data_IF_558531374853
#
_entry.id   IF_558531374853
#
_cell.length_a   1.000
_cell.length_b   1.000
_cell.length_c   1.000
_cell.angle_alpha   90.00
_cell.angle_beta   90.00
_cell.angle_gamma   90.00
#
_symmetry.space_group_name_H-M   'P 1'
#
loop_
_entity.id
_entity.type
_entity.pdbx_description
1 polymer ?
#
# COMPACT_ATOMS: atom_id res chain seq x y z
N UNK A 1 10.19 -7.56 -13.58
CA UNK A 1 9.32 -7.03 -14.46
C UNK A 1 7.99 -6.94 -14.76
N UNK A 2 7.12 -7.57 -13.80
CA UNK A 2 5.22 -7.29 -13.59
C UNK A 2 5.17 -5.92 -12.58
N UNK A 3 6.24 -5.49 -11.56
CA UNK A 3 5.80 -4.21 -11.15
C UNK A 3 5.82 -3.04 -11.75
N UNK A 4 6.55 -2.93 -13.08
CA UNK A 4 6.70 -1.74 -14.01
C UNK A 4 5.54 -1.23 -14.75
N UNK A 5 4.98 -2.80 -15.02
CA UNK A 5 3.60 -2.68 -15.99
C UNK A 5 2.53 -2.17 -15.32
N UNK A 6 2.21 -3.01 -13.94
CA UNK A 6 1.48 -2.69 -13.23
C UNK A 6 1.09 -1.17 -12.57
N UNK A 7 2.39 -0.89 -12.11
CA UNK A 7 2.62 1.08 -12.08
C UNK A 7 2.13 1.89 -13.23
N UNK A 8 2.64 1.38 -14.47
CA UNK A 8 2.38 2.00 -15.77
C UNK A 8 1.30 1.71 -15.71
N UNK A 9 0.15 0.85 -15.86
CA UNK A 9 -1.13 0.52 -15.79
C UNK A 9 -1.76 1.52 -14.77
N UNK A 10 -1.58 1.48 -13.54
CA UNK A 10 -2.19 2.39 -12.63
C UNK A 10 -2.09 3.52 -12.89
N UNK A 11 -1.21 4.22 -13.55
CA UNK A 11 -1.06 5.68 -13.90
C UNK A 11 -1.51 5.92 -15.00
N UNK A 12 -1.86 4.85 -16.06
CA UNK A 12 -2.79 5.30 -17.27
C UNK A 12 -4.10 4.68 -16.45
N UNK A 13 -4.66 4.19 -15.63
CA UNK A 13 -5.74 4.03 -14.92
C UNK A 13 -6.31 4.97 -14.35
N UNK A 14 -5.31 6.24 -13.64
CA UNK A 14 -5.64 7.48 -13.15
C UNK A 14 -6.00 8.35 -13.94
N UNK A 15 -6.05 8.19 -15.34
CA UNK A 15 -5.90 9.12 -16.25
C UNK A 15 -7.31 8.71 -17.13
N UNK A 16 -7.67 7.44 -17.29
CA UNK A 16 -8.49 7.13 -17.70
C UNK A 16 -9.78 6.90 -17.18
N UNK A 17 -9.77 7.20 -16.39
CA UNK A 17 -11.11 7.66 -15.24
C UNK A 17 -11.56 9.00 -15.03
N UNK A 18 -10.58 9.66 -16.37
CA UNK A 18 -11.41 10.85 -16.33
C UNK A 18 -11.86 11.10 -17.91
N UNK A 19 -12.10 9.55 -18.56
CA UNK A 19 -12.58 9.45 -19.58
C UNK A 19 -13.77 8.55 -19.65
N UNK A 20 -14.21 7.99 -18.70
CA UNK A 20 -15.17 6.88 -18.37
C UNK A 20 -16.53 7.82 -18.05
N UNK A 21 -17.02 8.34 -19.09
CA UNK A 21 -18.69 8.60 -19.17
C UNK A 21 -19.32 7.22 -20.15
N UNK A 22 -19.87 6.70 -19.55
CA UNK A 22 -21.05 5.87 -19.82
C UNK A 22 -20.89 5.18 -21.69
N UNK A 23 -21.30 4.05 -21.53
CA UNK A 23 -21.59 3.39 -22.52
C UNK A 23 -21.81 1.81 -22.08
N UNK A 24 -23.00 1.66 -21.61
CA UNK A 24 -23.48 0.07 -21.08
C UNK A 24 -23.87 -0.89 -22.60
N UNK A 25 -23.36 -2.09 -22.43
CA UNK A 25 -23.74 -2.84 -23.78
C UNK A 25 -23.38 -4.27 -23.01
N UNK A 26 -24.62 -5.09 -22.50
CA UNK A 26 -24.18 -6.31 -21.66
C UNK A 26 -24.03 -7.12 -23.37
N UNK A 27 -23.57 -7.84 -23.26
CA UNK A 27 -23.26 -9.33 -24.21
C UNK A 27 -23.16 -10.62 -23.28
N UNK A 28 -24.20 -11.37 -23.14
CA UNK A 28 -23.90 -12.84 -22.96
C UNK A 28 -23.08 -13.65 -23.68
N UNK A 29 -22.36 -14.41 -23.59
CA UNK A 29 -21.94 -15.29 -23.81
C UNK A 29 -22.36 -16.80 -22.79
N UNK A 30 -22.57 -18.03 -23.67
CA UNK A 30 -23.36 -19.07 -23.53
C UNK A 30 -22.23 -19.54 -22.98
N UNK A 31 -21.73 -20.03 -21.74
CA UNK A 31 -21.36 -21.09 -20.98
C UNK A 31 -21.07 -22.70 -22.00
N UNK A 32 -20.48 -23.15 -22.44
CA UNK A 32 -20.87 -24.72 -22.99
C UNK A 32 -20.43 -25.45 -21.59
N UNK A 33 -20.84 -25.77 -21.22
CA UNK A 33 -20.69 -27.17 -20.30
C UNK A 33 -20.43 -28.52 -20.84
N UNK A 34 -19.28 -28.74 -21.17
CA UNK A 34 -19.00 -30.69 -21.17
C UNK A 34 -19.52 -31.21 -20.03
N UNK A 35 -20.21 -31.75 -20.32
CA UNK A 35 -20.30 -33.38 -18.96
C UNK A 35 -19.54 -34.60 -19.47
N UNK A 36 -18.40 -34.36 -18.85
CA UNK A 36 -17.86 -35.55 -18.87
C UNK A 36 -18.43 -36.70 -17.68
N UNK A 37 -19.18 -37.76 -18.73
CA UNK A 37 -19.18 -38.99 -17.72
C UNK A 37 -18.29 -39.86 -17.38
N UNK A 38 -17.99 -40.30 -15.97
CA UNK A 38 -17.16 -40.72 -15.32
C UNK A 38 -17.06 -42.59 -16.12
N UNK A 39 -15.78 -42.29 -16.94
CA UNK A 39 -15.47 -44.15 -17.81
C UNK A 39 -14.75 -44.96 -16.43
N UNK A 40 -15.92 -45.80 -16.76
CA UNK A 40 -15.62 -46.86 -15.72
C UNK A 40 -14.80 -47.65 -15.71
N UNK A 41 -13.80 -47.43 -15.29
CA UNK A 41 -12.65 -48.99 -15.36
C UNK A 41 -12.37 -49.83 -14.23
N UNK A 42 -12.82 -50.97 -14.10
CA UNK A 42 -12.41 -51.97 -13.38
C UNK A 42 -13.08 -51.64 -12.03
N UNK A 43 -14.41 -52.12 -11.40
CA UNK A 43 -15.03 -52.59 -10.55
C UNK A 43 -13.96 -52.85 -9.08
N UNK A 44 -13.07 -54.03 -9.53
CA UNK A 44 -12.11 -54.12 -8.65
C UNK A 44 -10.82 -53.10 -8.61
N UNK A 45 -10.77 -52.38 -9.07
CA UNK A 45 -10.05 -51.12 -9.17
C UNK A 45 -10.24 -50.23 -8.64
N UNK A 46 -11.43 -49.90 -8.82
CA UNK A 46 -12.37 -49.12 -7.85
C UNK A 46 -12.62 -49.65 -6.45
N UNK A 47 -13.15 -51.01 -6.36
CA UNK A 47 -13.04 -51.33 -4.70
C UNK A 47 -11.27 -51.81 -3.86
N UNK A 48 -10.53 -51.82 -4.54
CA UNK A 48 -8.72 -51.22 -4.09
C UNK A 48 -8.81 -49.85 -3.64
N UNK A 49 -8.91 -48.78 -4.72
CA UNK A 49 -9.10 -47.44 -4.62
C UNK A 49 -9.87 -46.81 -3.25
N UNK A 50 -10.96 -47.40 -3.07
CA UNK A 50 -11.91 -47.39 -1.91
C UNK A 50 -11.23 -47.89 -1.09
N UNK A 51 -10.75 -48.97 -1.13
CA UNK A 51 -10.50 -49.66 0.71
C UNK A 51 -8.97 -48.70 1.33
N UNK A 52 -8.32 -48.14 0.08
CA UNK A 52 -6.94 -47.46 0.44
C UNK A 52 -7.47 -45.91 0.83
N UNK A 53 -8.61 -45.53 0.14
CA UNK A 53 -8.99 -44.34 0.49
C UNK A 53 -9.58 -43.97 2.12
N UNK A 54 -10.62 -45.84 2.17
CA UNK A 54 -11.03 -45.54 3.40
C UNK A 54 -10.33 -45.85 4.68
N UNK A 55 -9.22 -46.76 4.45
CA UNK A 55 -8.32 -47.33 5.39
C UNK A 55 -7.43 -45.34 5.60
N UNK A 56 -7.25 -44.70 4.91
CA UNK A 56 -6.48 -43.39 4.89
C UNK A 56 -7.18 -42.49 5.62
N UNK A 57 -8.40 -42.31 5.49
CA UNK A 57 -9.68 -41.85 6.23
C UNK A 57 -9.75 -42.45 7.81
N UNK A 58 -9.55 -43.56 7.75
CA UNK A 58 -10.07 -44.14 9.54
C UNK A 58 -8.59 -43.46 10.67
N UNK A 59 -7.46 -43.51 9.59
CA UNK A 59 -6.09 -42.98 10.25
C UNK A 59 -5.92 -41.77 10.67
N UNK A 60 -7.31 -41.01 9.35
CA UNK A 60 -7.28 -39.32 9.82
C UNK A 60 -8.05 -39.25 10.98
N UNK A 61 -9.24 -39.82 11.37
CA UNK A 61 -10.28 -40.24 12.05
C UNK A 61 -9.70 -40.38 13.35
N UNK A 62 -8.67 -41.36 13.46
CA UNK A 62 -8.16 -41.88 14.93
C UNK A 62 -7.52 -40.63 15.22
N UNK A 63 -6.41 -40.52 14.41
CA UNK A 63 -5.97 -39.19 15.04
C UNK A 63 -6.56 -38.06 15.17
N UNK A 64 -7.57 -37.39 14.51
CA UNK A 64 -8.34 -36.73 15.14
C UNK A 64 -9.31 -36.76 16.32
N UNK A 65 -9.64 -38.15 16.39
CA UNK A 65 -10.40 -38.71 17.71
C UNK A 65 -9.38 -38.73 18.96
N UNK A 66 -8.10 -38.97 19.04
CA UNK A 66 -7.03 -38.78 19.84
C UNK A 66 -7.22 -36.99 20.33
N UNK A 67 -6.65 -36.21 19.22
CA UNK A 67 -6.80 -34.95 19.15
C UNK A 67 -8.02 -34.63 20.15
N UNK A 68 -9.26 -34.88 19.99
CA UNK A 68 -10.44 -34.20 19.83
C UNK A 68 -10.72 -34.87 21.89
N UNK A 69 -10.19 -35.85 22.06
CA UNK A 69 -9.25 -36.28 23.55
C UNK A 69 -9.08 -35.96 24.02
N UNK A 70 -7.92 -35.54 24.09
CA UNK A 70 -7.30 -34.50 24.20
C UNK A 70 -7.18 -32.66 24.40
N UNK A 71 -8.30 -32.08 23.38
CA UNK A 71 -8.72 -31.11 23.72
C UNK A 71 -9.73 -30.83 25.11
N UNK A 72 -10.80 -32.35 24.63
CA UNK A 72 -12.01 -32.17 25.55
C UNK A 72 -11.19 -32.49 27.10
N UNK A 73 -9.78 -32.48 27.04
CA UNK A 73 -9.42 -32.73 28.54
C UNK A 73 -9.42 -30.91 29.50
N UNK A 74 -9.98 -29.90 28.52
CA UNK A 74 -9.69 -28.47 29.01
C UNK A 74 -10.66 -27.94 28.78
N UNK A 75 -11.86 -28.47 28.12
CA UNK A 75 -12.97 -28.05 28.66
C UNK A 75 -13.74 -28.51 29.98
N UNK A 76 -14.05 -29.93 30.11
CA UNK A 76 -14.42 -30.34 31.69
C UNK A 76 -13.96 -29.70 32.91
N UNK A 77 -15.02 -29.28 33.80
CA UNK A 77 -14.28 -28.61 35.05
C UNK A 77 -13.28 -30.15 35.45
N UNK A 78 -11.99 -29.27 36.27
CA UNK A 78 -10.88 -30.75 36.62
C UNK A 78 -10.88 -31.09 37.72
N UNK A 79 -11.08 -32.52 37.43
CA UNK A 79 -11.45 -33.53 38.62
C UNK A 79 -10.51 -33.05 39.46
N UNK A 80 -10.75 -32.90 40.77
CA UNK A 80 -10.05 -32.23 42.15
C UNK A 80 -9.05 -33.46 42.29
N UNK A 81 -9.03 -34.56 41.95
CA UNK A 81 -7.77 -35.12 42.60
C UNK A 81 -7.35 -35.93 41.34
N UNK A 82 -7.35 -34.95 39.86
CA UNK A 82 -6.36 -35.46 39.00
C UNK A 82 -4.66 -34.78 39.17
N UNK A 83 -4.10 -35.90 39.10
CA UNK A 83 -2.76 -34.83 39.30
C UNK A 83 -2.63 -34.23 37.90
N UNK A 84 -1.81 -33.18 38.19
CA UNK A 84 -1.44 -32.07 36.97
C UNK A 84 0.43 -32.45 36.45
N UNK A 85 -0.24 -33.69 35.63
CA UNK A 85 1.13 -34.24 34.86
C UNK A 85 1.99 -32.58 34.11
N UNK A 86 1.77 -31.45 33.90
CA UNK A 86 2.74 -30.67 33.07
C UNK A 86 3.18 -29.72 34.32
N UNK A 87 2.60 -29.76 35.83
CA UNK A 87 3.22 -29.01 37.13
C UNK A 87 3.73 -30.25 37.45
N UNK A 88 4.08 -31.49 37.78
CA UNK A 88 4.65 -32.67 38.19
C UNK A 88 5.98 -32.79 37.10
N UNK A 89 5.64 -32.92 36.05
CA UNK A 89 6.95 -32.45 35.12
C UNK A 89 7.90 -30.97 35.22
N UNK A 90 7.43 -29.91 35.29
CA UNK A 90 7.94 -29.06 36.13
C UNK A 90 8.98 -28.98 37.10
N UNK A 91 7.69 -30.16 38.16
CA UNK A 91 8.46 -30.17 39.74
C UNK A 91 9.28 -31.17 39.09
N UNK A 92 9.27 -32.37 38.74
CA UNK A 92 10.30 -32.78 38.61
C UNK A 92 11.62 -32.40 37.81
N UNK A 93 11.27 -31.91 36.67
CA UNK A 93 12.57 -31.36 35.61
C UNK A 93 13.41 -29.68 36.74
N UNK A 94 12.92 -29.06 37.25
CA UNK A 94 13.04 -28.40 38.28
C UNK A 94 13.81 -28.62 39.72
N UNK A 95 13.31 -29.86 40.17
CA UNK A 95 13.37 -30.03 41.59
C UNK A 95 15.14 -30.61 41.53
N UNK A 96 15.76 -29.80 42.24
CA UNK A 96 16.94 -30.52 42.59
C UNK A 96 17.31 -31.79 43.72
N UNK A 97 17.56 -32.74 42.96
CA UNK A 97 17.44 -34.02 43.43
C UNK A 97 19.33 -34.09 44.22
N UNK A 98 19.15 -34.85 45.38
CA UNK A 98 20.69 -35.24 45.80
C UNK A 98 21.06 -33.88 46.86
N UNK A 99 20.96 -32.60 46.40
CA UNK A 99 21.12 -31.44 47.21
C UNK A 99 22.69 -31.09 45.42
N UNK A 100 22.56 -31.98 44.39
CA UNK A 100 23.89 -31.81 43.72
C UNK A 100 23.37 -30.93 42.47
N UNK A 101 23.66 -29.39 42.94
CA UNK A 101 23.52 -28.14 42.24
C UNK A 101 24.38 -28.16 41.15
N UNK A 102 25.41 -28.74 40.85
CA UNK A 102 26.73 -28.70 39.73
C UNK A 102 25.81 -29.50 38.87
N UNK A 103 25.40 -30.56 38.81
CA UNK A 103 24.68 -31.51 37.93
C UNK A 103 23.55 -31.29 37.45
N UNK A 104 22.43 -30.29 38.67
CA UNK A 104 21.18 -29.61 38.06
C UNK A 104 21.35 -28.10 37.17
N UNK A 105 22.89 -27.42 37.33
CA UNK A 105 22.91 -26.10 36.85
C UNK A 105 23.65 -26.85 35.58
N UNK A 106 24.04 -27.85 34.84
CA UNK A 106 24.62 -28.51 34.11
C UNK A 106 23.36 -28.92 32.85
N UNK A 107 22.31 -29.18 33.61
CA UNK A 107 20.98 -29.72 32.31
C UNK A 107 20.33 -28.17 32.05
N UNK A 108 20.66 -26.96 32.36
CA UNK A 108 19.97 -25.76 31.80
C UNK A 108 21.24 -25.05 31.35
N UNK A 109 21.81 -25.33 30.30
CA UNK A 109 23.38 -24.39 29.84
C UNK A 109 22.30 -23.02 29.37
N UNK A 110 23.66 -22.39 30.12
CA UNK A 110 23.36 -20.83 29.45
C UNK A 110 22.22 -20.52 27.98
N UNK A 111 21.16 -20.61 28.06
CA UNK A 111 20.69 -19.94 26.81
C UNK A 111 21.43 -18.88 26.26
N UNK A 112 22.54 -18.85 25.13
CA UNK A 112 23.33 -17.80 24.76
C UNK A 112 22.77 -16.93 23.47
N UNK A 113 21.14 -17.42 23.23
CA UNK A 113 20.10 -17.07 22.31
C UNK A 113 19.52 -15.39 23.10
N UNK A 114 20.45 -14.44 23.18
CA UNK A 114 20.08 -12.88 23.40
C UNK A 114 18.74 -13.16 22.88
N UNK A 115 18.01 -12.78 23.90
CA UNK A 115 16.67 -12.36 23.80
C UNK A 115 16.15 -11.29 22.91
N UNK A 116 17.62 -10.33 22.76
CA UNK A 116 17.89 -9.19 22.09
C UNK A 116 17.85 -8.97 20.57
N UNK A 117 17.42 -10.04 19.67
CA UNK A 117 17.39 -10.55 18.26
C UNK A 117 16.06 -10.48 17.91
N UNK A 118 15.71 -9.36 17.98
CA UNK A 118 14.62 -8.60 17.08
C UNK A 118 15.34 -8.42 15.85
N UNK A 119 14.27 -8.98 14.65
CA UNK A 119 14.97 -8.52 13.53
C UNK A 119 14.72 -7.29 13.53
N UNK A 120 16.17 -6.62 12.83
CA UNK A 120 16.53 -4.95 12.97
C UNK A 120 15.13 -4.34 11.86
N UNK A 121 14.44 -3.91 12.63
CA UNK A 121 13.32 -3.04 11.63
C UNK A 121 13.61 -1.87 10.53
N UNK A 122 14.22 -2.49 9.20
CA UNK A 122 14.72 -1.49 8.16
C UNK A 122 14.19 -0.10 8.62
N UNK A 123 15.45 0.65 9.16
CA UNK A 123 15.74 2.23 9.37
C UNK A 123 14.96 2.98 8.16
N UNK A 124 13.68 3.54 8.14
CA UNK A 124 13.33 4.42 7.19
C UNK A 124 14.86 4.79 6.68
N UNK A 125 14.95 5.59 5.76
CA UNK A 125 15.73 6.36 5.02
C UNK A 125 16.15 7.96 5.59
N UNK A 126 17.19 8.10 5.95
CA UNK A 126 16.65 9.36 7.06
C UNK A 126 17.11 10.51 5.93
N UNK A 127 17.32 10.76 4.72
CA UNK A 127 17.15 11.30 4.13
C UNK A 127 15.44 11.93 3.50
N UNK A 128 14.37 10.80 3.74
CA UNK A 128 13.14 11.15 3.38
C UNK A 128 12.77 12.08 4.43
N UNK A 129 12.97 11.94 5.91
CA UNK A 129 12.62 12.61 6.52
C UNK A 129 13.36 14.16 6.80
N UNK A 130 14.82 14.03 5.97
CA UNK A 130 14.91 15.50 5.84
C UNK A 130 14.47 16.29 5.15
N UNK A 131 14.42 15.45 3.85
CA UNK A 131 13.39 16.39 2.67
C UNK A 131 11.81 16.71 3.09
N UNK A 132 11.65 15.88 3.89
CA UNK A 132 10.19 16.67 4.10
C UNK A 132 10.06 17.70 4.65
N UNK A 133 10.71 17.65 6.11
CA UNK A 133 10.97 18.62 6.81
C UNK A 133 11.78 20.48 5.27
N UNK A 134 12.61 20.04 4.57
CA UNK A 134 12.63 20.86 3.75
C UNK A 134 11.84 20.80 2.79
N UNK A 135 11.07 20.40 2.47
CA UNK A 135 9.38 20.61 1.57
C UNK A 135 8.18 21.29 2.35
N UNK A 136 8.34 21.08 3.78
CA UNK A 136 7.33 21.86 5.18
C UNK A 136 8.04 23.31 4.69
N UNK A 137 9.24 23.41 5.59
CA UNK A 137 9.93 24.89 5.50
C UNK A 137 9.59 25.87 3.95
N UNK A 138 10.01 24.92 2.97
CA UNK A 138 9.57 25.46 1.55
C UNK A 138 8.20 26.20 1.68
N UNK A 139 7.19 24.94 1.68
CA UNK A 139 5.56 25.78 1.88
C UNK A 139 5.56 26.61 3.03
N UNK A 140 6.37 26.93 4.37
CA UNK A 140 6.07 27.84 5.06
C UNK A 140 6.81 29.05 4.66
N UNK A 141 7.65 29.07 4.00
CA UNK A 141 8.47 30.42 3.19
C UNK A 141 6.73 30.48 2.01
N UNK A 142 6.69 29.91 1.17
CA UNK A 142 5.53 30.39 0.52
C UNK A 142 4.85 30.91 1.33
N UNK A 143 4.30 30.49 1.85
CA UNK A 143 2.76 30.84 3.17
C UNK A 143 3.15 32.19 3.65
N UNK A 144 4.21 32.58 4.20
CA UNK A 144 4.60 34.07 4.55
C UNK A 144 4.56 35.10 3.29
N UNK A 145 5.53 34.65 2.49
CA UNK A 145 6.29 35.29 1.34
C UNK A 145 4.60 35.81 0.26
N UNK A 146 3.86 35.00 -0.11
CA UNK A 146 2.66 34.96 -0.97
C UNK A 146 1.22 34.35 -0.23
N UNK A 147 1.32 34.83 1.33
CA UNK A 147 0.24 34.90 2.02
C UNK A 147 -1.14 35.59 1.43
N UNK A 148 -1.53 36.63 0.46
CA UNK A 148 -2.63 37.51 0.16
C UNK A 148 -2.79 36.02 -1.18
N UNK A 149 -1.92 35.82 -1.63
CA UNK A 149 -2.24 35.69 -2.85
C UNK A 149 -2.91 33.75 -2.75
N UNK A 150 -1.73 33.32 -2.37
CA UNK A 150 -2.37 31.89 -1.02
C UNK A 150 -3.73 31.81 -0.79
N UNK A 151 -4.34 32.90 -0.01
CA UNK A 151 -5.48 33.21 0.39
C UNK A 151 -6.94 33.06 -0.13
N UNK A 152 -6.08 33.94 -1.53
CA UNK A 152 -7.25 33.83 -2.66
C UNK A 152 -7.20 33.10 -3.61
N UNK A 153 -6.35 32.17 -3.38
CA UNK A 153 -6.24 31.07 -4.44
C UNK A 153 -7.08 30.14 -3.63
N UNK A 154 -7.05 29.79 -2.17
CA UNK A 154 -7.76 29.03 -1.34
C UNK A 154 -9.10 29.39 -1.62
N UNK A 155 -9.57 30.46 -1.94
CA UNK A 155 -10.66 31.06 -1.83
C UNK A 155 -11.47 30.94 -3.11
N UNK A 156 -10.41 31.05 -4.41
CA UNK A 156 -11.12 30.99 -5.48
C UNK A 156 -11.71 29.58 -5.60
N UNK A 157 -10.84 28.66 -4.85
CA UNK A 157 -11.77 26.85 -5.14
C UNK A 157 -13.00 27.16 -4.55
N UNK A 158 -13.47 27.53 -3.75
CA UNK A 158 -14.60 26.99 -2.34
C UNK A 158 -15.85 28.22 -3.33
N UNK A 159 -15.39 29.08 -4.16
CA UNK A 159 -16.38 30.36 -4.83
C UNK A 159 -15.62 30.46 -6.45
N UNK A 160 -16.44 29.83 -7.36
CA UNK A 160 -16.83 30.48 -8.89
C UNK A 160 -16.84 31.46 -8.77
N UNK A 161 -17.54 32.70 -8.14
CA UNK A 161 -17.37 34.12 -8.26
C UNK A 161 -16.08 34.66 -8.41
N UNK A 162 -15.30 34.11 -7.17
CA UNK A 162 -14.07 35.11 -6.76
C UNK A 162 -12.87 33.97 -7.90
N UNK A 163 -13.41 32.70 -8.59
CA UNK A 163 -12.73 32.11 -9.58
C UNK A 163 -12.94 32.70 -10.78
N UNK A 164 -13.95 33.48 -11.49
CA UNK A 164 -13.99 33.96 -12.33
C UNK A 164 -13.72 35.61 -12.40
N UNK A 165 -13.45 36.17 -10.92
CA UNK A 165 -12.77 37.32 -11.06
C UNK A 165 -10.97 37.53 -10.96
N UNK A 166 -11.01 36.34 -10.73
CA UNK A 166 -9.05 35.91 -10.86
C UNK A 166 -8.47 35.60 -11.97
N UNK A 167 -10.00 35.10 -13.23
CA UNK A 167 -9.34 34.62 -14.29
C UNK A 167 -9.14 36.32 -15.08
N UNK A 168 -9.91 36.94 -14.74
CA UNK A 168 -10.01 37.99 -15.43
C UNK A 168 -8.63 39.28 -15.24
N UNK A 169 -7.80 39.06 -14.40
CA UNK A 169 -7.05 39.58 -13.98
C UNK A 169 -5.77 38.21 -14.52
N UNK A 170 -5.13 38.78 -15.83
CA UNK A 170 -4.71 37.96 -16.75
C UNK A 170 -2.99 37.48 -16.20
N UNK A 171 -2.79 38.70 -15.10
CA UNK A 171 -1.33 38.74 -14.67
C UNK A 171 -0.98 37.46 -13.60
N UNK A 172 -2.45 37.11 -12.85
CA UNK A 172 -2.40 36.57 -11.47
C UNK A 172 -1.49 35.47 -11.54
N UNK A 173 -2.25 34.04 -12.92
CA UNK A 173 -1.87 33.00 -13.09
C UNK A 173 -0.33 32.97 -13.85
N UNK A 174 0.34 33.91 -14.33
CA UNK A 174 1.50 34.26 -14.73
C UNK A 174 2.50 34.73 -13.63
N UNK A 175 2.15 34.50 -12.22
CA UNK A 175 3.11 35.01 -11.05
C UNK A 175 4.16 34.09 -10.72
N UNK A 176 5.17 34.42 -10.48
CA UNK A 176 5.92 33.99 -9.36
C UNK A 176 5.24 32.79 -8.74
N UNK A 177 4.68 32.79 -7.59
CA UNK A 177 3.91 31.78 -6.82
C UNK A 177 3.35 30.27 -7.30
N UNK A 178 2.73 30.91 -8.69
CA UNK A 178 2.00 29.77 -8.77
C UNK A 178 3.27 28.79 -9.59
N UNK A 179 4.41 29.12 -9.87
CA UNK A 179 5.67 28.28 -10.24
C UNK A 179 6.13 27.66 -8.99
N UNK A 180 6.68 28.39 -7.97
CA UNK A 180 6.68 27.59 -6.84
C UNK A 180 5.50 26.49 -6.41
N UNK A 181 4.23 27.10 -6.51
CA UNK A 181 3.28 26.30 -5.60
C UNK A 181 3.58 24.99 -6.59
N UNK A 182 3.84 25.13 -8.06
CA UNK A 182 3.80 23.82 -8.67
C UNK A 182 4.74 22.92 -8.81
N UNK A 183 6.09 23.62 -8.40
CA UNK A 183 7.27 22.86 -8.13
C UNK A 183 6.71 22.21 -6.89
N UNK A 184 6.41 22.56 -5.84
CA UNK A 184 5.62 21.89 -4.72
C UNK A 184 5.08 20.98 -4.68
N UNK A 185 3.76 20.84 -5.53
CA UNK A 185 3.15 19.96 -5.97
C UNK A 185 4.51 18.96 -6.69
N UNK A 186 4.90 18.97 -7.34
CA UNK A 186 5.63 18.58 -8.59
C UNK A 186 6.74 17.06 -7.47
N UNK A 187 7.19 18.32 -6.44
CA UNK A 187 8.08 17.39 -5.46
C UNK A 187 7.50 16.69 -4.29
N UNK A 188 6.19 17.72 -3.75
CA UNK A 188 5.20 16.29 -2.67
C UNK A 188 4.81 15.33 -3.75
N UNK A 189 4.49 15.15 -4.91
CA UNK A 189 3.74 13.85 -5.27
C UNK A 189 4.74 13.05 -5.40
N UNK A 190 6.34 13.72 -6.15
CA UNK A 190 7.16 12.64 -6.84
C UNK A 190 7.41 11.78 -5.07
N UNK A 191 7.62 12.72 -3.90
CA UNK A 191 8.02 11.78 -2.72
C UNK A 191 6.99 11.32 -2.68
N UNK A 192 5.49 11.49 -2.77
CA UNK A 192 4.69 10.12 -2.45
C UNK A 192 4.89 9.22 -3.35
N UNK A 193 4.77 9.20 -4.23
CA UNK A 193 4.97 8.03 -5.50
C UNK A 193 6.55 7.50 -5.01
N UNK A 194 7.36 8.05 -4.66
CA UNK A 194 8.81 7.42 -4.34
C UNK A 194 8.39 6.60 -2.87
N UNK A 195 7.92 6.78 -1.90
CA UNK A 195 6.98 5.96 -0.54
C UNK A 195 6.23 4.83 -0.95
N UNK A 196 5.33 5.21 -2.28
CA UNK A 196 4.36 3.99 -2.40
C UNK A 196 5.25 3.04 -3.34
N UNK A 197 6.28 3.12 -3.50
CA UNK A 197 7.27 2.63 -4.57
C UNK A 197 7.94 1.51 -3.83
N UNK A 198 8.45 2.45 -2.27
CA UNK A 198 8.72 1.46 -1.55
C UNK A 198 7.57 0.69 -0.55
N UNK A 199 6.53 1.28 0.03
CA UNK A 199 5.42 0.16 0.17
C UNK A 199 5.14 -0.90 -0.73
N UNK A 200 5.05 -0.92 -1.88
CA UNK A 200 4.99 -2.21 -2.75
C UNK A 200 5.98 -2.66 -2.92
N UNK A 201 6.99 -3.30 -2.09
CA UNK A 201 8.15 -3.17 -2.33
C UNK A 201 8.95 -3.39 -3.89
N UNK A 202 8.42 -2.92 -4.82
CA UNK A 202 9.12 -2.61 -5.97
C UNK A 202 10.68 -2.78 -5.91
N UNK A 203 10.85 -3.81 -6.80
CA UNK A 203 12.49 -3.66 -6.64
C UNK A 203 13.15 -2.74 -8.07
N UNK A 204 13.38 -1.83 -7.51
CA UNK A 204 14.03 -1.23 -8.60
C UNK A 204 15.45 -1.33 -8.48
N UNK A 205 16.28 -1.34 -9.77
CA UNK A 205 17.77 -1.45 -9.90
C UNK A 205 18.09 -0.02 -9.71
N UNK A 206 17.37 1.36 -9.62
CA UNK A 206 17.76 2.61 -9.16
C UNK A 206 17.19 2.72 -6.85
N UNK A 207 18.41 3.07 -6.77
CA UNK A 207 18.29 3.15 -4.97
C UNK A 207 18.78 4.75 -4.58
N UNK A 208 17.62 4.67 -3.79
CA UNK A 208 17.49 6.61 -3.06
C UNK A 208 16.99 7.59 -3.92
N UNK A 209 17.62 8.66 -3.29
CA UNK A 209 17.62 10.07 -3.89
C UNK A 209 17.42 10.26 -5.04
N UNK A 210 18.36 9.66 -5.63
CA UNK A 210 18.49 9.46 -7.36
C UNK A 210 17.32 9.07 -8.02
N UNK A 211 16.33 8.03 -7.71
CA UNK A 211 15.14 7.14 -7.86
C UNK A 211 13.84 9.04 -7.35
N UNK A 212 14.02 9.05 -6.33
CA UNK A 212 12.99 10.37 -6.14
C UNK A 212 13.29 11.68 -6.86
N UNK A 213 14.59 11.83 -6.99
CA UNK A 213 14.99 13.06 -8.01
C UNK A 213 13.92 12.46 -9.34
N UNK A 214 14.04 11.62 -10.27
CA UNK A 214 13.63 11.31 -11.04
C UNK A 214 12.31 11.38 -11.65
N UNK A 215 11.74 10.63 -10.46
CA UNK A 215 10.06 10.34 -10.15
C UNK A 215 9.43 12.10 -9.63
N UNK A 216 10.15 13.01 -9.27
CA UNK A 216 9.69 14.49 -9.16
C UNK A 216 9.83 15.11 -10.13
N UNK A 217 11.06 14.90 -11.45
CA UNK A 217 11.04 15.67 -12.64
C UNK A 217 9.87 15.27 -13.68
N UNK A 218 9.91 13.64 -13.68
CA UNK A 218 9.00 12.89 -14.48
C UNK A 218 7.39 13.21 -14.15
N UNK A 219 7.28 13.92 -13.07
CA UNK A 219 5.70 14.59 -12.69
C UNK A 219 5.79 15.66 -13.02
N UNK A 220 6.80 16.47 -12.75
CA UNK A 220 6.81 17.77 -13.13
C UNK A 220 6.62 18.11 -14.62
N UNK A 221 7.39 17.31 -15.12
CA UNK A 221 7.40 17.38 -17.06
C UNK A 221 6.21 16.91 -17.40
N UNK A 222 5.63 15.83 -17.43
CA UNK A 222 4.62 15.43 -17.36
C UNK A 222 3.40 16.40 -17.37
N UNK A 223 2.95 16.83 -16.08
CA UNK A 223 1.92 17.49 -16.13
C UNK A 223 1.97 18.84 -16.84
N UNK A 224 3.41 19.25 -16.77
CA UNK A 224 3.69 20.39 -17.94
C UNK A 224 3.49 20.20 -18.94
N UNK A 225 3.99 18.85 -19.80
CA UNK A 225 3.59 18.82 -20.88
C UNK A 225 1.62 18.61 -20.65
N UNK A 226 0.87 17.91 -19.89
CA UNK A 226 -0.24 18.10 -20.30
C UNK A 226 -1.01 19.53 -20.20
N UNK A 227 -0.24 20.80 -19.73
CA UNK A 227 -0.78 22.10 -19.93
C UNK A 227 -0.39 22.72 -20.87
N UNK A 228 0.39 22.21 -21.60
CA UNK A 228 0.48 22.87 -22.30
C UNK A 228 0.09 22.27 -23.75
N UNK A 229 -0.27 20.91 -23.93
CA UNK A 229 -0.77 20.52 -24.86
C UNK A 229 -2.69 21.12 -24.67
N UNK A 230 -3.03 21.29 -23.85
CA UNK A 230 -4.35 21.69 -23.19
C UNK A 230 -4.13 23.50 -24.10
N UNK A 231 -3.39 24.04 -23.68
CA UNK A 231 -3.23 25.47 -24.49
C UNK A 231 -2.74 25.42 -25.87
N UNK A 232 -2.31 24.76 -26.38
CA UNK A 232 -2.14 24.24 -28.02
C UNK A 232 -3.34 23.76 -28.63
N UNK A 233 -4.33 22.80 -27.75
CA UNK A 233 -5.70 22.77 -27.89
C UNK A 233 -6.73 23.89 -28.12
N UNK A 234 -6.44 24.69 -27.02
CA UNK A 234 -7.37 25.72 -27.08
C UNK A 234 -7.07 26.95 -28.21
N UNK A 235 -5.91 26.90 -28.48
CA UNK A 235 -5.37 28.03 -29.44
C UNK A 235 -5.63 26.99 -31.24
N UNK A 236 -6.10 25.75 -31.19
CA UNK A 236 -6.18 25.44 -32.37
C UNK A 236 -7.77 25.44 -32.85
N UNK A 237 -8.31 25.59 -31.47
CA UNK A 237 -10.13 25.03 -31.60
C UNK A 237 -10.57 26.54 -31.68
N UNK A 238 -9.98 27.46 -31.20
CA UNK A 238 -11.05 29.08 -30.96
C UNK A 238 -10.86 29.24 -29.35
N UNK A 239 -11.09 28.36 -28.57
CA UNK A 239 -11.82 28.50 -27.29
C UNK A 239 -10.58 28.94 -26.10
N UNK A 240 -9.57 29.57 -26.55
CA UNK A 240 -8.44 29.60 -25.85
C UNK A 240 -8.81 30.83 -24.37
N UNK A 241 -10.06 30.94 -24.47
CA UNK A 241 -10.92 31.43 -23.10
C UNK A 241 -11.27 30.37 -22.22
N UNK A 242 -12.14 29.91 -22.63
CA UNK A 242 -12.57 28.48 -21.69
C UNK A 242 -11.38 27.70 -21.10
N UNK A 243 -10.28 27.39 -22.09
CA UNK A 243 -9.23 27.02 -21.63
C UNK A 243 -8.25 27.44 -20.65
N UNK A 244 -8.29 28.88 -20.61
CA UNK A 244 -7.56 29.28 -19.59
C UNK A 244 -8.43 29.33 -18.12
N UNK A 245 -9.42 29.15 -18.62
CA UNK A 245 -10.12 28.53 -16.90
C UNK A 245 -10.36 27.84 -16.58
N UNK A 246 -9.83 26.68 -17.13
CA UNK A 246 -9.76 25.07 -16.86
C UNK A 246 -7.93 24.57 -16.59
N UNK A 247 -7.26 25.53 -17.06
CA UNK A 247 -6.10 25.60 -17.00
C UNK A 247 -5.81 25.92 -15.17
N UNK A 248 -6.72 27.01 -14.89
CA UNK A 248 -6.60 27.80 -13.74
C UNK A 248 -7.30 26.93 -12.81
N UNK A 249 -8.50 26.16 -12.53
CA UNK A 249 -8.90 25.01 -12.00
C UNK A 249 -7.93 23.86 -11.99
N UNK A 250 -7.55 23.79 -12.81
CA UNK A 250 -6.39 22.63 -12.61
C UNK A 250 -5.08 23.00 -12.18
N UNK A 251 -4.51 23.78 -12.49
CA UNK A 251 -3.61 24.28 -11.35
C UNK A 251 -4.01 24.50 -9.76
N UNK A 252 -5.33 24.74 -9.63
CA UNK A 252 -5.92 24.82 -8.17
C UNK A 252 -5.75 23.84 -7.36
N UNK A 253 -6.60 23.07 -8.88
CA UNK A 253 -6.74 21.83 -8.16
C UNK A 253 -4.90 20.92 -7.80
N UNK A 254 -4.37 20.97 -8.28
CA UNK A 254 -2.40 20.81 -8.17
C UNK A 254 -1.80 21.48 -7.05
N UNK A 255 -2.13 22.56 -6.68
CA UNK A 255 -2.15 23.29 -5.45
C UNK A 255 -3.30 22.38 -3.94
N UNK A 256 -4.09 22.15 -4.01
CA UNK A 256 -4.63 21.48 -3.12
C UNK A 256 -4.56 19.60 -2.94
N UNK A 257 -3.84 19.60 -4.49
CA UNK A 257 -3.43 17.72 -4.40
C UNK A 257 -1.97 18.18 -3.43
N UNK A 258 -1.59 19.33 -3.59
CA UNK A 258 0.07 19.26 -2.99
C UNK A 258 -0.28 19.23 -1.29
N UNK A 259 -0.94 20.17 -0.38
CA UNK A 259 -1.55 20.16 0.39
C UNK A 259 -2.20 18.75 1.05
N UNK A 260 -2.99 18.02 0.46
CA UNK A 260 -3.31 16.80 0.89
C UNK A 260 -2.38 15.89 1.18
N UNK A 261 -1.39 15.30 0.11
CA UNK A 261 -0.43 14.44 -0.08
C UNK A 261 1.27 14.75 -0.01
N UNK A 262 0.93 15.93 1.32
CA UNK A 262 2.09 16.78 1.51
C UNK A 262 2.27 15.39 2.77
N UNK A 263 3.37 14.81 2.77
CA UNK A 263 3.91 13.88 3.59
C UNK A 263 3.92 14.73 5.01
N UNK A 264 2.76 14.28 6.02
CA UNK A 264 3.00 14.74 7.30
C UNK A 264 3.37 13.27 8.24
#
# INVERSE_FOLDING_TARGET
MFGKKLFLLLIVLFNALALVAQSDSAVLQPSKSTYRLPVFKDSLSYIIWQAKKDSIKHHQDSIKAVGDSLSMVWLKPPDKNRPNKFIDSLVELYQVKNLDFAAWAKKFPKKTERYDRGKPRPKGELWVVGFVFILLFFFALLKNAFSKELSAIIQAFYSNRVLGQINKEEKFFNSWPFIFLYLLFGFTIGMFLYQCGKYFQLTYNYNGFGWFMRLSIIVIVLFTAKIVILRILGFLLGAVKIVKEYVSILILSYFNAALVFLPI
#
